data_IF_864809675258
#
_entry.id   IF_864809675258
#
_cell.length_a   1.000
_cell.length_b   1.000
_cell.length_c   1.000
_cell.angle_alpha   90.00
_cell.angle_beta   90.00
_cell.angle_gamma   90.00
#
_symmetry.space_group_name_H-M   'P 1'
#
loop_
_entity.id
_entity.type
_entity.pdbx_description
1 polymer ?
#
# COMPACT_ATOMS: atom_id res chain seq x y z
N UNK A 1 27.96 -3.53 -18.75
CA UNK A 1 27.63 -5.70 -18.50
C UNK A 1 26.87 -5.24 -17.90
N UNK A 2 25.91 -6.30 -17.87
CA UNK A 2 24.39 -6.96 -17.64
C UNK A 2 23.93 -6.33 -16.34
N UNK A 3 22.78 -5.88 -15.75
CA UNK A 3 22.44 -5.36 -14.77
C UNK A 3 22.08 -6.82 -13.60
N UNK A 4 22.25 -5.99 -12.34
CA UNK A 4 23.02 -6.27 -11.07
C UNK A 4 21.45 -6.42 -10.18
N UNK A 5 20.21 -7.01 -11.00
CA UNK A 5 18.77 -6.94 -10.85
C UNK A 5 17.94 -8.21 -11.05
N UNK A 6 18.92 -9.35 -11.57
CA UNK A 6 17.97 -10.48 -11.22
C UNK A 6 17.94 -10.99 -9.70
N UNK A 7 17.11 -10.95 -8.81
CA UNK A 7 16.98 -11.59 -8.03
C UNK A 7 17.05 -10.48 -6.27
N UNK A 8 17.85 -9.66 -6.48
CA UNK A 8 17.29 -8.08 -5.56
C UNK A 8 15.76 -8.05 -5.25
N UNK A 9 15.35 -8.42 -4.23
CA UNK A 9 14.10 -7.82 -3.36
C UNK A 9 14.43 -6.66 -2.93
N UNK A 10 13.99 -5.60 -3.03
CA UNK A 10 13.90 -4.16 -1.88
C UNK A 10 13.73 -4.63 -0.48
N UNK A 11 13.81 -4.04 0.57
CA UNK A 11 12.95 -4.27 1.48
C UNK A 11 11.73 -4.55 1.90
N UNK A 12 10.95 -3.40 1.27
CA UNK A 12 10.01 -3.63 1.07
C UNK A 12 8.75 -4.43 0.16
N UNK A 13 9.78 -5.43 -0.50
CA UNK A 13 9.40 -6.04 -1.11
C UNK A 13 9.12 -7.44 -0.32
N UNK A 14 9.91 -7.32 0.82
CA UNK A 14 9.92 -8.63 1.82
C UNK A 14 9.18 -8.47 2.62
N UNK A 15 8.88 -7.28 3.47
CA UNK A 15 7.79 -6.70 4.04
C UNK A 15 6.41 -6.73 3.40
N UNK A 16 6.21 -6.46 2.51
CA UNK A 16 4.99 -6.71 1.28
C UNK A 16 4.40 -8.19 1.23
N UNK A 17 5.60 -8.81 0.97
CA UNK A 17 5.00 -10.68 1.22
C UNK A 17 4.80 -11.27 2.39
N UNK A 18 5.67 -10.33 3.60
CA UNK A 18 5.31 -11.05 5.22
C UNK A 18 4.09 -10.83 5.24
N UNK A 19 3.66 -9.78 5.35
CA UNK A 19 2.59 -8.78 5.58
C UNK A 19 1.45 -9.41 4.41
N UNK A 20 1.76 -9.88 3.55
CA UNK A 20 0.59 -10.78 2.81
C UNK A 20 0.19 -11.93 2.56
N UNK A 21 1.47 -12.79 3.33
CA UNK A 21 0.91 -14.59 4.06
C UNK A 21 0.40 -14.22 5.44
N UNK A 22 0.70 -12.59 5.73
CA UNK A 22 -0.20 -13.01 7.79
C UNK A 22 0.74 -13.01 8.15
N UNK A 23 2.47 -13.24 7.83
CA UNK A 23 3.70 -13.34 9.18
C UNK A 23 3.55 -12.30 10.23
N UNK A 24 3.58 -11.38 9.51
CA UNK A 24 3.14 -9.86 10.31
C UNK A 24 2.11 -8.68 9.95
N UNK A 25 2.19 -7.98 10.85
CA UNK A 25 0.32 -6.91 10.64
C UNK A 25 1.11 -6.14 9.45
N UNK A 26 -0.08 -5.88 8.98
CA UNK A 26 0.07 -4.27 7.92
C UNK A 26 0.86 -3.33 8.43
N UNK A 27 0.40 -2.97 9.71
CA UNK A 27 1.13 -1.70 10.66
C UNK A 27 2.37 -2.46 11.06
N UNK A 28 2.92 -3.13 11.23
CA UNK A 28 4.52 -3.87 11.36
C UNK A 28 4.79 -3.28 9.98
N UNK A 29 4.84 -3.65 9.27
CA UNK A 29 5.61 -3.71 7.79
C UNK A 29 5.86 -2.39 7.34
N UNK A 30 4.28 -1.48 7.51
CA UNK A 30 4.75 -0.26 7.20
C UNK A 30 5.60 0.42 8.47
N UNK A 31 4.92 0.49 9.65
CA UNK A 31 6.41 0.89 10.30
C UNK A 31 7.81 0.88 9.99
N UNK A 32 8.06 -0.19 9.31
CA UNK A 32 9.78 -0.80 8.95
C UNK A 32 9.77 -0.15 7.78
N UNK A 33 9.26 -0.17 7.16
CA UNK A 33 9.27 0.01 5.30
C UNK A 33 9.93 1.49 5.19
N UNK A 34 11.05 1.28 4.40
CA UNK A 34 11.69 2.47 3.70
C UNK A 34 10.84 3.54 3.35
N UNK A 35 9.61 3.34 2.57
CA UNK A 35 8.62 4.28 2.19
C UNK A 35 7.49 3.42 2.78
N UNK A 36 7.22 4.25 4.13
CA UNK A 36 5.63 3.84 4.47
C UNK A 36 4.61 4.35 3.52
N UNK A 37 4.39 5.36 3.04
CA UNK A 37 3.28 5.64 2.18
C UNK A 37 3.14 4.84 0.71
N UNK A 38 4.31 4.03 0.25
CA UNK A 38 4.16 3.20 -0.77
C UNK A 38 3.61 1.85 -0.14
N UNK A 39 4.34 1.59 0.49
CA UNK A 39 3.91 0.23 1.24
C UNK A 39 2.51 -0.05 1.38
N UNK A 40 2.19 1.12 2.56
CA UNK A 40 0.86 1.01 2.98
C UNK A 40 -0.34 0.99 1.43
N UNK A 41 -0.07 1.96 0.59
CA UNK A 41 -0.93 2.29 -0.51
C UNK A 41 -1.06 0.86 -1.06
N UNK A 42 -0.03 -0.03 -1.27
CA UNK A 42 0.47 -1.27 -2.09
C UNK A 42 -0.51 -2.49 -0.85
N UNK A 43 -0.16 -2.46 0.00
CA UNK A 43 -1.23 -3.69 1.45
C UNK A 43 -2.96 -3.40 1.05
N UNK A 44 -3.15 -1.83 1.23
CA UNK A 44 -4.65 -1.50 0.96
C UNK A 44 -5.36 -1.99 -0.03
N UNK A 45 -4.33 -1.56 -1.42
CA UNK A 45 -4.56 -2.13 -2.47
C UNK A 45 -4.83 -4.47 -3.13
N UNK A 46 -3.91 -4.17 -2.31
CA UNK A 46 -4.01 -5.73 -2.19
C UNK A 46 -5.30 -6.47 -1.52
N UNK A 47 -5.22 -5.83 -0.49
CA UNK A 47 -6.55 -6.13 0.14
C UNK A 47 -8.23 -6.08 -0.15
N UNK A 48 -7.71 -5.50 -1.28
CA UNK A 48 -9.19 -5.00 -2.13
C UNK A 48 -10.10 -3.76 -1.87
N UNK A 49 -8.85 -2.95 -0.89
CA UNK A 49 -9.37 -1.39 -0.50
C UNK A 49 -9.33 -0.93 -1.96
N UNK A 50 -10.72 -0.16 -2.14
CA UNK A 50 -10.42 1.13 -3.62
C UNK A 50 -10.35 1.96 -2.60
N UNK A 51 -9.39 2.80 -3.36
CA UNK A 51 -8.23 3.79 -3.46
C UNK A 51 -9.53 4.97 -3.20
N UNK A 52 -10.80 5.00 -2.45
CA UNK A 52 -11.53 6.07 -2.07
C UNK A 52 -10.73 6.86 -1.53
N UNK A 53 -10.50 7.89 -2.52
CA UNK A 53 -10.10 9.66 -1.74
C UNK A 53 -11.22 10.02 -1.21
N UNK A 54 -11.42 9.09 0.10
CA UNK A 54 -12.82 9.82 1.02
C UNK A 54 -12.55 10.49 1.92
N UNK A 55 -11.56 11.48 1.81
CA UNK A 55 -11.49 13.16 2.33
C UNK A 55 -12.03 14.04 0.86
N UNK A 56 -11.74 13.93 -0.30
CA UNK A 56 -12.11 14.61 -1.23
C UNK A 56 -13.68 14.62 -1.87
N UNK A 57 -14.86 15.05 -0.65
CA UNK A 57 -16.06 15.05 -0.63
C UNK A 57 -16.56 15.74 -1.98
N UNK A 58 -16.67 15.54 -3.43
CA UNK A 58 -17.40 16.05 -4.28
C UNK A 58 -18.47 16.36 -3.60
N UNK A 59 -18.81 17.65 -3.21
CA UNK A 59 -20.23 17.91 -2.59
C UNK A 59 -20.94 18.14 -4.09
N UNK A 60 -21.88 17.10 -4.71
CA UNK A 60 -22.58 17.19 -5.53
C UNK A 60 -23.93 17.40 -4.72
N UNK A 61 -24.26 18.56 -5.34
CA UNK A 61 -25.56 18.88 -5.78
C UNK A 61 -26.95 18.54 -4.50
N UNK A 62 -27.49 18.91 -3.44
CA UNK A 62 -28.51 19.63 -2.83
C UNK A 62 -29.43 20.09 -3.66
N UNK A 63 -30.22 19.91 -4.84
CA UNK A 63 -31.80 20.30 -4.14
C UNK A 63 -32.95 18.94 -4.22
N UNK A 64 -34.01 18.84 -3.70
CA UNK A 64 -35.31 20.43 -3.57
C UNK A 64 -35.94 20.52 -2.16
N UNK A 65 -36.41 21.85 -2.34
CA UNK A 65 -37.71 22.05 -1.70
C UNK A 65 -38.61 22.65 -2.30
#
# INVERSE_FOLDING_TARGET
SRGVEQGMCSFDQSLFALAESGAISAEEAIAHADNRTDLSLKLRLAAGGSLTVAGMGMRENMPPV
#
